data_IF_076953145338
#
_entry.id   IF_076953145338
#
_cell.length_a   1.000
_cell.length_b   1.000
_cell.length_c   1.000
_cell.angle_alpha   90.00
_cell.angle_beta   90.00
_cell.angle_gamma   90.00
#
_symmetry.space_group_name_H-M   'P 1'
#
loop_
_entity.id
_entity.type
_entity.pdbx_description
1 polymer ?
#
# COMPACT_ATOMS: atom_id res chain seq x y z
N UNK A 1 1.42 -1.84 -22.52
CA UNK A 1 0.56 -1.67 -21.33
C UNK A 1 0.68 -0.49 -20.79
N UNK A 2 -0.18 0.40 -20.64
CA UNK A 2 -0.17 1.85 -20.26
C UNK A 2 0.53 1.95 -18.64
N UNK A 3 1.65 2.48 -18.34
CA UNK A 3 2.29 2.57 -16.66
C UNK A 3 0.85 3.34 -16.21
N UNK A 4 0.03 3.05 -15.09
CA UNK A 4 -0.37 3.84 -13.97
C UNK A 4 0.19 4.25 -12.99
N UNK A 5 0.65 5.28 -12.84
CA UNK A 5 1.41 6.06 -10.94
C UNK A 5 -0.41 6.40 -10.09
N UNK A 6 -0.26 5.56 -9.39
CA UNK A 6 -0.96 5.88 -7.86
C UNK A 6 -0.18 6.22 -6.63
N UNK A 7 -1.56 7.01 -6.10
CA UNK A 7 -0.23 7.44 -4.59
C UNK A 7 -1.22 6.36 -3.62
N UNK A 8 -0.23 5.92 -3.15
CA UNK A 8 -0.23 4.97 -2.08
C UNK A 8 -0.15 5.71 -0.10
N UNK A 9 -0.90 5.62 0.15
CA UNK A 9 -0.98 6.24 1.87
C UNK A 9 -0.79 5.32 2.81
N UNK A 10 0.97 5.37 3.41
CA UNK A 10 1.27 4.40 4.48
C UNK A 10 0.76 4.44 6.10
N UNK A 11 0.11 3.68 6.91
CA UNK A 11 -0.12 4.39 8.24
C UNK A 11 0.98 3.41 8.49
N UNK A 12 1.72 3.82 9.91
CA UNK A 12 1.63 2.70 10.59
C UNK A 12 1.17 2.23 12.27
N UNK A 13 0.30 1.05 12.06
CA UNK A 13 -0.48 0.73 12.95
C UNK A 13 0.43 -0.52 13.61
N UNK A 14 0.56 -0.45 15.26
CA UNK A 14 1.34 -1.16 15.87
C UNK A 14 2.39 -1.66 16.00
N UNK A 15 2.39 -2.85 15.61
CA UNK A 15 3.65 -4.17 14.79
C UNK A 15 3.79 -3.93 12.94
N UNK A 16 2.65 -3.38 12.56
CA UNK A 16 2.21 -3.08 11.28
C UNK A 16 2.29 -2.27 10.16
N UNK A 17 2.38 -1.95 9.16
CA UNK A 17 2.45 -1.50 8.22
C UNK A 17 0.95 -1.56 7.38
N UNK A 18 -0.02 -0.53 7.05
CA UNK A 18 -0.89 -0.83 6.20
C UNK A 18 -0.86 0.47 5.07
N UNK A 19 -0.55 -0.40 4.07
CA UNK A 19 -0.74 0.96 2.57
C UNK A 19 -1.73 0.66 2.04
N UNK A 20 -2.71 2.00 1.87
CA UNK A 20 -3.89 2.02 1.41
C UNK A 20 -3.51 2.76 0.05
N UNK A 21 -4.31 2.55 -1.25
CA UNK A 21 -4.50 3.19 -2.76
C UNK A 21 -5.94 3.81 -2.57
N UNK A 22 -6.10 5.23 -2.20
CA UNK A 22 -7.55 5.84 -2.46
C UNK A 22 -7.85 5.84 -3.90
N UNK A 23 -7.44 5.93 -4.76
CA UNK A 23 -8.04 5.72 -6.00
C UNK A 23 -8.42 4.61 -6.49
N UNK A 24 -7.92 3.67 -6.27
CA UNK A 24 -8.54 2.34 -6.81
C UNK A 24 -9.50 1.56 -5.28
N UNK A 25 -9.41 2.23 -4.12
CA UNK A 25 -9.83 1.49 -3.53
C UNK A 25 -9.64 0.68 -2.35
N UNK A 26 -8.02 -0.06 -2.85
CA UNK A 26 -7.69 -1.00 -2.34
C UNK A 26 -6.35 -1.24 -1.35
N UNK A 27 -6.73 -1.77 -0.24
CA UNK A 27 -5.83 -1.57 0.99
C UNK A 27 -4.97 -3.12 1.15
N UNK A 28 -3.34 -3.10 1.50
CA UNK A 28 -2.53 -4.01 1.76
C UNK A 28 -2.34 -3.78 2.89
N UNK A 29 -1.57 -5.04 4.08
CA UNK A 29 -0.74 -4.47 5.27
C UNK A 29 0.17 -5.87 5.10
N UNK A 30 1.47 -5.47 6.05
CA UNK A 30 2.69 -6.40 6.17
C UNK A 30 3.64 -5.97 7.33
N UNK A 31 4.55 -6.50 8.03
CA UNK A 31 5.04 -6.18 8.80
C UNK A 31 6.21 -4.85 8.83
N UNK A 32 6.49 -5.14 7.77
CA UNK A 32 7.51 -3.96 6.63
C UNK A 32 7.00 -2.94 5.52
N UNK A 33 7.13 -2.20 5.44
CA UNK A 33 7.19 -0.62 4.45
C UNK A 33 6.86 -1.55 3.24
N UNK A 34 8.09 -2.20 2.43
CA UNK A 34 8.28 -3.00 1.77
C UNK A 34 7.16 -4.17 1.31
N UNK A 35 6.96 -4.88 2.55
CA UNK A 35 5.62 -6.15 2.20
C UNK A 35 4.27 -5.03 2.25
N UNK A 36 4.26 -4.26 2.93
CA UNK A 36 2.69 -3.27 2.99
C UNK A 36 2.66 -2.70 1.43
N UNK A 37 3.68 -2.22 0.64
CA UNK A 37 3.83 -1.75 -1.02
C UNK A 37 3.25 -2.61 -1.43
N UNK A 38 4.40 -3.64 -1.23
CA UNK A 38 4.85 -5.21 -2.66
C UNK A 38 3.34 -5.23 -3.54
N UNK A 39 2.13 -5.55 -2.73
CA UNK A 39 0.92 -6.41 -2.58
C UNK A 39 -0.64 -5.26 -3.56
N UNK A 40 0.29 -3.95 -3.61
CA UNK A 40 -0.34 -2.66 -4.82
C UNK A 40 0.20 -2.66 -5.96
N UNK A 41 1.15 -3.67 -6.48
CA UNK A 41 1.31 -3.64 -7.88
C UNK A 41 0.41 -4.31 -8.68
#
# INVERSE_FOLDING_TARGET
MSEHTFTAVLHKEEEFYVAECPEVGTVSQGHTVEEAISNLK
#
